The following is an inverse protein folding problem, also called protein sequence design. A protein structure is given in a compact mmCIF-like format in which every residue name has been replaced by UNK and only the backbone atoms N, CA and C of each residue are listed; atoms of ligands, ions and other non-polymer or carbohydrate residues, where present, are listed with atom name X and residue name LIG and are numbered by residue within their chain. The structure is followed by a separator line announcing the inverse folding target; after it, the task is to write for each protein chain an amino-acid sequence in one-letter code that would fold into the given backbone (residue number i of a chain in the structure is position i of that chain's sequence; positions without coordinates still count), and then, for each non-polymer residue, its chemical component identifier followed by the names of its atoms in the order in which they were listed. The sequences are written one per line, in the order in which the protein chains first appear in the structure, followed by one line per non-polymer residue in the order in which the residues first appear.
data_IF_462417328808
#
_entry.id   IF_462417328808
#
_cell.length_a   1.000
_cell.length_b   1.000
_cell.length_c   1.000
_cell.angle_alpha   90.00
_cell.angle_beta   90.00
_cell.angle_gamma   90.00
#
_symmetry.space_group_name_H-M   'P 1'
#
loop_
_entity.id
_entity.type
_entity.pdbx_description
1 polymer ?
#
# COMPACT_ATOMS: atom_id res chain seq x y z
N UNK A 1 -8.50 38.32 -38.92
CA UNK A 1 -8.32 39.38 -37.54
C UNK A 1 -9.96 39.03 -37.29
N UNK A 2 -10.99 38.95 -38.27
CA UNK A 2 -12.67 38.24 -38.00
C UNK A 2 -12.55 36.91 -36.88
N UNK A 3 -11.93 36.36 -37.26
CA UNK A 3 -12.18 34.79 -36.12
C UNK A 3 -11.64 35.21 -34.65
N UNK A 4 -10.60 36.39 -34.51
CA UNK A 4 -10.07 36.53 -32.84
C UNK A 4 -11.22 37.21 -32.59
N UNK A 5 -11.90 38.22 -32.81
CA UNK A 5 -13.23 38.97 -32.49
C UNK A 5 -14.35 38.04 -32.37
N UNK A 6 -15.02 36.84 -33.16
CA UNK A 6 -15.77 36.50 -33.44
C UNK A 6 -15.80 35.48 -31.99
N UNK A 7 -14.23 35.34 -31.43
CA UNK A 7 -14.15 33.93 -30.33
C UNK A 7 -14.35 34.89 -28.91
N UNK A 8 -13.82 36.55 -29.25
CA UNK A 8 -14.05 37.22 -28.21
C UNK A 8 -15.56 37.57 -27.81
N UNK A 9 -16.45 37.88 -29.07
CA UNK A 9 -17.58 37.68 -28.87
C UNK A 9 -18.43 36.38 -28.44
N UNK A 10 -18.26 35.55 -28.77
CA UNK A 10 -18.54 34.21 -28.17
C UNK A 10 -18.02 33.85 -26.76
N UNK A 11 -16.83 33.95 -26.33
CA UNK A 11 -16.57 34.28 -24.99
C UNK A 11 -17.49 35.03 -23.95
N UNK A 12 -17.42 36.47 -24.04
CA UNK A 12 -18.31 37.30 -23.89
C UNK A 12 -19.72 37.01 -23.67
N UNK A 13 -20.48 36.00 -24.84
CA UNK A 13 -21.40 35.63 -24.28
C UNK A 13 -21.83 34.14 -23.60
N UNK A 14 -20.74 33.44 -23.62
CA UNK A 14 -20.60 32.24 -23.41
C UNK A 14 -20.73 32.79 -21.46
N UNK A 15 -19.68 33.53 -20.97
CA UNK A 15 -19.73 34.03 -19.85
C UNK A 15 -20.88 34.82 -19.00
N UNK A 16 -21.52 35.10 -20.04
CA UNK A 16 -23.32 35.79 -19.52
C UNK A 16 -23.81 34.44 -19.31
N UNK A 17 -24.16 33.73 -20.07
CA UNK A 17 -24.88 32.70 -19.83
C UNK A 17 -24.33 31.22 -19.09
N UNK A 18 -23.20 31.22 -18.39
CA UNK A 18 -22.42 31.02 -17.67
C UNK A 18 -23.11 32.01 -15.67
N UNK A 19 -22.95 32.97 -15.76
CA UNK A 19 -23.36 33.50 -14.54
C UNK A 19 -24.54 33.73 -14.59
N UNK A 20 -25.64 33.72 -15.81
CA UNK A 20 -27.48 33.77 -15.26
C UNK A 20 -27.26 32.06 -15.00
N UNK A 21 -26.58 30.89 -14.87
CA UNK A 21 -27.07 29.75 -14.73
C UNK A 21 -26.35 29.99 -13.37
N UNK A 22 -25.57 30.55 -12.91
CA UNK A 22 -25.33 30.40 -11.53
C UNK A 22 -26.08 31.13 -10.46
N UNK A 23 -26.65 32.13 -10.87
CA UNK A 23 -27.77 32.93 -10.42
C UNK A 23 -29.18 31.95 -10.26
N UNK A 24 -29.39 31.14 -10.91
CA UNK A 24 -30.61 30.24 -10.83
C UNK A 24 -31.55 30.85 -11.97
N UNK A 25 -31.13 32.03 -12.75
CA UNK A 25 -32.21 32.84 -13.65
C UNK A 25 -32.14 32.44 -15.25
N UNK A 26 -31.82 31.21 -15.38
CA UNK A 26 -31.33 30.62 -16.68
C UNK A 26 -31.67 29.05 -16.73
N UNK A 27 -32.09 28.49 -18.07
CA UNK A 27 -32.04 27.16 -18.11
C UNK A 27 -30.72 26.33 -17.59
N UNK A 28 -30.60 25.43 -17.36
CA UNK A 28 -29.24 24.52 -16.98
C UNK A 28 -28.64 24.16 -17.63
N UNK A 29 -29.29 23.58 -18.99
CA UNK A 29 -28.52 22.83 -20.33
C UNK A 29 -27.49 24.28 -21.28
N UNK A 30 -28.25 25.37 -20.87
CA UNK A 30 -27.67 26.95 -21.49
C UNK A 30 -25.72 27.00 -20.25
N UNK A 31 -26.73 26.78 -19.28
CA UNK A 31 -25.15 27.24 -18.73
C UNK A 31 -24.00 26.19 -18.68
N UNK A 32 -24.16 24.80 -18.47
CA UNK A 32 -23.47 23.23 -19.32
C UNK A 32 -22.90 24.24 -20.50
N UNK A 33 -24.02 24.10 -21.97
CA UNK A 33 -23.25 24.45 -23.37
C UNK A 33 -22.32 25.42 -22.98
N UNK A 34 -22.76 26.91 -21.79
CA UNK A 34 -21.60 28.00 -21.70
C UNK A 34 -20.09 27.55 -21.27
N UNK A 35 -20.14 26.62 -20.08
CA UNK A 35 -19.22 25.92 -19.84
C UNK A 35 -18.61 25.27 -20.78
N UNK A 36 -19.05 24.79 -21.63
CA UNK A 36 -18.08 23.46 -22.83
C UNK A 36 -17.69 24.72 -23.67
N UNK A 37 -18.17 25.67 -24.22
CA UNK A 37 -17.98 27.13 -25.69
C UNK A 37 -16.46 27.49 -24.18
N UNK A 38 -16.80 27.33 -22.81
CA UNK A 38 -15.32 28.72 -22.35
C UNK A 38 -14.32 27.62 -22.75
N UNK A 39 -14.66 26.01 -22.19
CA UNK A 39 -13.22 25.25 -22.29
C UNK A 39 -12.82 24.93 -23.97
N UNK A 40 -13.66 25.09 -24.50
CA UNK A 40 -13.78 24.93 -25.98
C UNK A 40 -12.80 26.08 -26.99
N UNK A 41 -13.16 27.32 -26.55
CA UNK A 41 -12.47 28.84 -26.73
C UNK A 41 -11.09 28.72 -25.88
N UNK A 42 -11.14 28.66 -24.33
CA UNK A 42 -10.13 28.22 -23.80
C UNK A 42 -8.94 29.52 -23.52
N UNK A 43 -10.24 30.83 -23.54
CA UNK A 43 -9.74 32.16 -23.24
C UNK A 43 -9.40 32.86 -22.04
N UNK A 44 -8.84 33.47 -21.20
CA UNK A 44 -8.38 34.17 -20.07
C UNK A 44 -9.55 34.67 -19.39
N UNK A 45 -10.56 35.20 -19.85
CA UNK A 45 -11.53 35.81 -19.45
C UNK A 45 -12.81 34.69 -18.52
N UNK A 46 -12.25 33.79 -18.86
CA UNK A 46 -13.27 32.74 -18.63
C UNK A 46 -13.06 31.68 -17.05
N UNK A 47 -12.01 31.84 -17.03
CA UNK A 47 -11.39 31.85 -15.57
C UNK A 47 -11.75 32.26 -14.19
N UNK A 48 -11.84 33.28 -14.28
CA UNK A 48 -12.83 33.46 -12.71
C UNK A 48 -14.17 33.42 -12.60
N UNK A 49 -15.15 33.85 -13.84
CA UNK A 49 -16.46 33.05 -13.97
C UNK A 49 -16.36 31.41 -13.63
N UNK A 50 -15.38 30.64 -14.07
CA UNK A 50 -15.26 29.36 -14.10
C UNK A 50 -15.18 28.87 -12.41
N UNK A 51 -14.19 29.79 -12.12
CA UNK A 51 -13.98 29.06 -10.97
C UNK A 51 -14.79 29.94 -9.28
N UNK A 52 -15.76 30.77 -10.05
CA UNK A 52 -16.78 30.65 -8.91
C UNK A 52 -17.78 30.01 -9.27
N UNK A 53 -17.90 29.82 -10.35
CA UNK A 53 -19.13 28.77 -11.05
C UNK A 53 -18.78 27.58 -10.08
N UNK A 54 -17.82 26.72 -9.59
CA UNK A 54 -17.48 26.14 -9.34
C UNK A 54 -17.55 25.22 -8.01
N UNK A 55 -17.58 26.85 -7.41
CA UNK A 55 -17.76 26.69 -6.10
C UNK A 55 -19.45 27.02 -5.70
N UNK A 56 -20.19 28.17 -6.52
CA UNK A 56 -21.54 28.39 -6.24
C UNK A 56 -22.39 27.88 -7.32
N UNK A 57 -22.39 27.65 -8.23
CA UNK A 57 -22.97 27.12 -9.26
C UNK A 57 -23.93 25.42 -8.25
N UNK A 58 -24.64 24.75 -9.21
CA UNK A 58 -25.83 23.69 -9.07
C UNK A 58 -24.95 22.43 -9.38
N UNK A 59 -25.15 21.54 -8.64
CA UNK A 59 -23.82 20.35 -8.67
C UNK A 59 -22.90 19.91 -10.05
N UNK A 60 -24.58 19.93 -11.11
CA UNK A 60 -24.37 19.22 -12.35
C UNK A 60 -23.33 20.22 -13.28
N UNK A 61 -23.27 21.70 -12.60
CA UNK A 61 -22.54 22.50 -13.25
C UNK A 61 -21.39 22.96 -12.95
N UNK A 62 -21.21 22.71 -11.35
CA UNK A 62 -19.82 22.84 -10.82
C UNK A 62 -19.21 21.60 -11.35
N UNK A 63 -19.47 20.38 -11.77
CA UNK A 63 -18.93 19.06 -12.40
C UNK A 63 -18.14 20.07 -13.28
N UNK A 64 -18.89 20.52 -14.60
CA UNK A 64 -18.38 20.58 -15.80
C UNK A 64 -17.40 22.00 -15.95
N UNK A 65 -17.90 23.06 -15.20
CA UNK A 65 -16.90 23.67 -14.66
C UNK A 65 -15.15 23.28 -14.43
N UNK A 66 -15.48 21.97 -13.50
CA UNK A 66 -14.11 21.63 -13.17
C UNK A 66 -13.15 21.29 -14.55
N UNK A 67 -14.17 20.53 -15.42
CA UNK A 67 -13.24 19.83 -16.37
C UNK A 67 -13.32 21.09 -17.71
N UNK A 68 -14.04 22.32 -17.72
CA UNK A 68 -13.92 23.33 -18.17
C UNK A 68 -12.66 24.08 -18.16
N UNK A 69 -12.72 24.23 -16.68
CA UNK A 69 -11.13 25.07 -15.97
C UNK A 69 -9.43 24.18 -16.90
N UNK A 70 -10.04 23.16 -16.77
CA UNK A 70 -8.73 21.55 -17.45
C UNK A 70 -8.45 22.06 -18.60
N UNK A 71 -9.33 21.92 -19.43
CA UNK A 71 -9.49 22.67 -20.89
C UNK A 71 -8.82 23.95 -20.93
N UNK A 72 -9.26 25.18 -20.23
CA UNK A 72 -8.73 26.74 -20.67
C UNK A 72 -7.46 26.34 -19.94
N UNK A 73 -7.03 25.79 -18.63
CA UNK A 73 -5.06 25.46 -18.46
C UNK A 73 -4.39 25.31 -19.27
N UNK A 74 -4.79 23.76 -20.15
CA UNK A 74 -4.09 23.57 -21.06
C UNK A 74 -3.70 24.44 -22.13
N UNK A 75 -4.69 25.56 -22.42
CA UNK A 75 -4.06 27.06 -23.51
C UNK A 75 -3.27 28.11 -22.41
N UNK A 76 -4.06 28.14 -21.28
CA UNK A 76 -3.45 29.54 -20.67
C UNK A 76 -3.13 28.81 -19.32
N UNK A 77 -2.17 28.83 -18.99
CA UNK A 77 -1.45 27.97 -17.74
C UNK A 77 -1.40 28.64 -16.44
N UNK A 78 -2.54 28.71 -15.39
CA UNK A 78 -2.87 29.70 -14.57
C UNK A 78 -2.76 29.19 -13.14
N UNK A 79 -2.28 29.48 -12.17
CA UNK A 79 -2.11 28.94 -11.13
C UNK A 79 -3.51 29.39 -10.27
N UNK A 80 -4.01 30.19 -10.70
CA UNK A 80 -5.51 30.33 -10.06
C UNK A 80 -6.48 29.12 -10.13
N UNK A 81 -6.42 28.80 -11.14
CA UNK A 81 -7.32 27.94 -11.63
C UNK A 81 -6.90 26.39 -11.05
N UNK A 82 -5.46 25.99 -10.85
CA UNK A 82 -5.24 24.86 -9.85
C UNK A 82 -5.71 25.37 -8.59
N UNK A 83 -5.53 26.22 -8.01
CA UNK A 83 -5.73 26.57 -6.51
C UNK A 83 -7.34 25.79 -6.61
N UNK A 84 -8.03 26.45 -7.11
CA UNK A 84 -9.59 26.42 -7.24
C UNK A 84 -10.00 24.61 -7.54
N UNK A 85 -9.16 24.27 -8.23
CA UNK A 85 -9.63 22.88 -8.55
C UNK A 85 -8.76 22.19 -7.21
N UNK A 86 -7.71 22.22 -6.66
CA UNK A 86 -7.72 21.50 -5.71
C UNK A 86 -8.41 21.77 -4.22
N UNK A 87 -8.44 23.35 -3.72
CA UNK A 87 -10.08 23.32 -2.91
C UNK A 87 -11.48 22.54 -3.07
N UNK A 88 -12.15 22.19 -4.51
CA UNK A 88 -12.60 21.58 -4.80
C UNK A 88 -12.44 19.91 -4.68
N UNK A 89 -11.43 19.36 -4.52
CA UNK A 89 -10.85 18.24 -4.22
C UNK A 89 -11.18 17.83 -3.19
N UNK A 90 -10.40 18.59 -1.93
CA UNK A 90 -10.39 18.55 -0.71
C UNK A 90 -11.54 18.78 -0.08
N UNK A 91 -12.51 19.62 -0.36
CA UNK A 91 -13.73 19.96 -0.18
C UNK A 91 -14.67 18.53 0.54
N UNK A 92 -14.49 17.96 1.92
CA UNK A 92 -15.79 17.40 1.92
C UNK A 92 -17.05 17.76 1.59
N UNK A 93 -17.42 19.45 2.08
CA UNK A 93 -18.86 19.75 1.58
C UNK A 93 -19.16 19.13 0.27
N UNK A 94 -18.22 18.90 -0.78
CA UNK A 94 -18.58 19.03 -1.90
C UNK A 94 -19.15 17.54 -2.58
N UNK A 95 -19.72 17.42 -3.22
CA UNK A 95 -20.49 16.43 -4.00
C UNK A 95 -19.71 15.57 -4.14
N UNK A 96 -19.65 14.31 -4.79
CA UNK A 96 -18.26 13.07 -4.63
C UNK A 96 -18.02 13.06 -6.21
N UNK A 97 -19.16 13.47 -7.19
CA UNK A 97 -19.08 13.62 -8.56
C UNK A 97 -18.19 14.91 -9.04
N UNK A 98 -18.30 15.81 -8.31
CA UNK A 98 -17.65 16.96 -8.49
C UNK A 98 -15.94 17.00 -7.81
N UNK A 99 -15.92 16.37 -6.64
CA UNK A 99 -14.78 16.19 -6.16
C UNK A 99 -14.05 15.13 -6.83
N UNK A 100 -14.72 14.38 -7.89
CA UNK A 100 -13.89 13.24 -8.50
C UNK A 100 -13.23 14.03 -9.98
N UNK A 101 -14.46 15.17 -10.60
CA UNK A 101 -14.15 15.64 -11.80
C UNK A 101 -13.11 16.42 -11.55
N UNK A 102 -13.17 16.99 -10.03
CA UNK A 102 -11.62 18.14 -9.93
C UNK A 102 -10.80 17.29 -9.86
N UNK A 103 -10.80 16.10 -9.34
CA UNK A 103 -9.47 15.23 -9.38
C UNK A 103 -8.99 15.14 -10.80
N UNK A 104 -10.00 14.60 -11.94
CA UNK A 104 -9.70 14.25 -12.97
C UNK A 104 -8.99 15.24 -14.02
N UNK A 105 -9.79 16.58 -13.45
CA UNK A 105 -9.54 17.92 -14.02
C UNK A 105 -7.69 18.21 -13.73
N UNK A 106 -7.61 18.32 -12.06
CA UNK A 106 -5.93 18.17 -11.77
C UNK A 106 -4.80 17.25 -12.31
N UNK A 107 -5.33 16.11 -12.54
CA UNK A 107 -4.28 15.01 -13.25
C UNK A 107 -4.18 15.89 -14.86
N UNK A 108 -5.50 16.62 -15.12
CA UNK A 108 -5.09 16.88 -16.67
C UNK A 108 -4.37 18.54 -16.92
N UNK A 109 -4.06 19.18 -15.97
CA UNK A 109 -3.26 20.32 -15.46
C UNK A 109 -2.07 20.65 -15.18
N UNK A 110 -1.92 19.01 -14.12
CA UNK A 110 -0.93 19.35 -13.41
C UNK A 110 0.68 18.74 -13.84
N UNK A 111 1.39 19.69 -13.91
CA UNK A 111 2.89 19.28 -14.00
C UNK A 111 3.07 18.27 -12.89
N UNK A 112 4.03 17.51 -13.40
CA UNK A 112 4.40 16.03 -12.18
C UNK A 112 5.07 16.33 -10.79
N UNK A 113 4.68 17.36 -10.59
CA UNK A 113 5.65 17.85 -9.31
C UNK A 113 4.82 18.56 -8.17
N UNK A 114 3.14 19.06 -8.48
CA UNK A 114 2.11 19.44 -7.63
C UNK A 114 0.52 18.10 -7.00
N UNK A 115 0.95 17.30 -7.51
CA UNK A 115 -0.26 16.07 -6.99
C UNK A 115 0.26 16.30 -5.51
N UNK A 116 0.39 17.10 -4.80
CA UNK A 116 0.13 16.35 -3.48
C UNK A 116 -0.94 16.04 -2.76
N UNK A 117 -1.97 16.84 -3.49
CA UNK A 117 -3.48 16.76 -2.79
C UNK A 117 -4.48 15.45 -3.87
N UNK A 118 -3.89 15.19 -4.95
CA UNK A 118 -4.18 13.82 -5.30
C UNK A 118 -3.88 12.64 -4.30
N UNK A 119 -2.43 12.37 -3.62
CA UNK A 119 -2.51 11.52 -2.93
C UNK A 119 -2.53 11.64 -1.36
N UNK A 120 -3.14 13.41 -0.75
CA UNK A 120 -4.23 13.51 -0.38
C UNK A 120 -5.26 13.03 0.16
N UNK A 121 -6.10 12.33 -1.29
CA UNK A 121 -7.42 11.79 -1.57
C UNK A 121 -7.58 10.55 -1.24
N UNK A 122 -5.87 9.87 -1.50
CA UNK A 122 -5.68 8.43 -1.32
C UNK A 122 -5.35 7.86 0.33
N UNK A 123 -4.76 8.98 1.09
CA UNK A 123 -4.35 8.76 2.43
C UNK A 123 -5.87 8.93 3.43
N UNK A 124 -6.90 9.62 2.60
CA UNK A 124 -8.61 10.08 3.93
C UNK A 124 -9.02 8.62 3.28
N UNK A 125 -9.29 7.97 4.54
CA UNK A 125 -9.69 6.96 4.70
C UNK A 125 -11.24 7.19 4.05
N UNK A 126 -11.92 8.69 5.17
CA UNK A 126 -13.32 9.15 4.61
C UNK A 126 -13.77 9.42 2.79
N UNK A 127 -12.24 9.41 2.00
CA UNK A 127 -12.82 9.59 0.75
C UNK A 127 -13.54 8.92 0.02
N UNK A 128 -14.50 8.89 -0.96
CA UNK A 128 -15.53 8.06 -1.61
C UNK A 128 -14.78 6.99 -2.92
N UNK A 129 -14.63 6.06 -2.83
CA UNK A 129 -14.11 5.24 -4.04
C UNK A 129 -13.88 5.81 -5.48
N UNK A 130 -15.29 6.66 -5.83
CA UNK A 130 -15.22 7.57 -6.74
C UNK A 130 -13.74 8.40 -6.72
N UNK A 131 -14.16 9.37 -5.80
CA UNK A 131 -12.92 10.05 -5.95
C UNK A 131 -11.14 9.47 -5.33
N UNK A 132 -11.37 8.50 -5.15
CA UNK A 132 -10.00 7.60 -4.78
C UNK A 132 -9.67 6.96 -6.12
N UNK A 133 -10.54 6.85 -7.12
CA UNK A 133 -10.62 6.03 -8.31
C UNK A 133 -9.69 7.37 -9.49
N UNK A 134 -10.68 8.23 -9.16
CA UNK A 134 -10.26 9.74 -10.06
C UNK A 134 -9.00 10.14 -10.12
N UNK A 135 -8.29 9.94 -8.71
CA UNK A 135 -6.97 10.55 -8.18
C UNK A 135 -6.06 9.42 -8.39
N UNK A 136 -6.53 8.22 -8.33
CA UNK A 136 -5.31 7.15 -8.63
C UNK A 136 -5.47 7.29 -10.63
N UNK A 137 -6.27 7.25 -11.15
CA UNK A 137 -6.22 7.60 -12.62
C UNK A 137 -5.96 9.09 -13.14
N UNK A 138 -5.90 9.80 -12.25
CA UNK A 138 -5.14 11.79 -12.41
C UNK A 138 -3.39 11.02 -12.29
N UNK A 139 -3.21 10.29 -11.01
CA UNK A 139 -1.79 10.10 -10.84
C UNK A 139 -1.17 8.84 -12.04
N UNK A 140 -1.58 8.07 -12.46
CA UNK A 140 -1.45 7.31 -13.51
C UNK A 140 -1.09 7.93 -14.25
N UNK A 141 -1.69 9.08 -15.16
CA UNK A 141 -1.77 9.94 -16.17
C UNK A 141 -0.31 10.81 -15.83
N UNK A 142 -0.01 11.10 -15.09
CA UNK A 142 1.39 12.31 -14.40
C UNK A 142 2.33 11.12 -14.41
N UNK A 143 2.37 9.91 -14.31
CA UNK A 143 3.45 9.02 -14.46
C UNK A 143 3.94 8.95 -12.91
N UNK A 144 3.02 9.18 -11.11
CA UNK A 144 3.20 9.04 -10.44
C UNK A 144 3.58 7.53 -10.12
N UNK A 145 4.84 6.96 -9.79
CA UNK A 145 4.78 5.92 -9.40
C UNK A 145 4.82 5.06 -7.91
N UNK A 146 4.56 6.69 -6.99
CA UNK A 146 4.04 6.53 -5.36
C UNK A 146 2.53 6.03 -5.50
N UNK A 147 2.04 5.45 -6.61
CA UNK A 147 0.25 5.19 -6.29
C UNK A 147 0.56 4.03 -5.98
N UNK A 148 1.46 3.15 -6.43
CA UNK A 148 1.78 1.74 -6.20
C UNK A 148 1.68 1.49 -4.48
N UNK A 149 2.87 2.22 -4.17
CA UNK A 149 2.37 2.25 -2.77
C UNK A 149 1.65 3.31 -1.65
N UNK A 150 0.65 3.42 -1.85
CA UNK A 150 -0.79 4.25 -2.20
C UNK A 150 -1.63 3.00 -2.02
N UNK A 151 -2.08 2.63 -3.07
CA UNK A 151 -2.91 1.37 -3.59
C UNK A 151 -2.18 0.34 -2.31
N UNK A 152 -1.30 0.04 -2.31
CA UNK A 152 -0.90 -1.19 -1.35
C UNK A 152 -0.74 -0.99 0.23
N UNK A 153 -0.80 0.39 0.80
CA UNK A 153 -1.03 1.31 1.91
C UNK A 153 -2.66 1.04 2.23
N UNK A 154 -3.57 1.66 1.13
CA UNK A 154 -4.70 1.52 1.59
C UNK A 154 -5.39 -0.22 1.29
N UNK A 155 -4.75 -0.83 0.87
CA UNK A 155 -5.17 -2.48 1.02
C UNK A 155 -5.22 -3.08 2.92
N UNK A 156 -3.74 -2.53 3.03
CA UNK A 156 -3.36 -2.68 4.54
C UNK A 156 -3.93 -2.05 5.26
N UNK A 157 -4.32 -1.03 5.11
CA UNK A 157 -5.29 -0.12 6.71
C UNK A 157 -6.76 -0.72 6.49
N UNK A 158 -7.15 -0.85 5.37
CA UNK A 158 -8.84 -0.72 4.85
C UNK A 158 -9.07 -2.38 5.94
N UNK A 159 -7.70 -3.24 6.32
CA UNK A 159 -8.40 -4.55 6.98
C UNK A 159 -9.13 -4.33 8.51
N UNK A 160 -9.03 -3.04 8.64
CA UNK A 160 -9.23 -2.71 10.43
C UNK A 160 -10.61 -1.91 10.53
N UNK A 161 -10.59 -0.86 8.96
CA UNK A 161 -11.18 0.56 9.13
C UNK A 161 -12.51 -0.12 8.25
N UNK A 162 -12.18 -1.06 7.30
CA UNK A 162 -13.33 -1.52 6.28
C UNK A 162 -13.75 -3.10 6.40
N UNK A 163 -15.06 -3.49 7.60
CA UNK A 163 -15.33 -4.87 7.29
C UNK A 163 -16.07 -5.48 5.94
N UNK A 164 -16.29 -4.21 5.43
CA UNK A 164 -17.10 -4.75 3.96
C UNK A 164 -16.08 -5.02 3.25
N UNK A 165 -14.96 -4.62 3.54
CA UNK A 165 -13.45 -5.31 2.18
C UNK A 165 -13.78 -4.39 0.84
N UNK A 166 -14.55 -3.69 0.39
CA UNK A 166 -14.64 -2.75 -0.27
C UNK A 166 -13.72 -1.81 -1.28
N UNK A 167 -12.98 -1.57 0.07
CA UNK A 167 -11.46 -0.41 -0.31
C UNK A 167 -10.26 -1.88 -0.53
N UNK A 168 -10.67 -2.82 0.01
CA UNK A 168 -9.88 -3.84 -0.75
C UNK A 168 -9.44 -4.44 -1.84
N UNK A 169 -10.96 -4.65 -2.17
CA UNK A 169 -11.43 -5.30 -3.60
C UNK A 169 -11.02 -3.85 -4.29
N UNK A 170 -11.64 -2.78 -4.40
CA UNK A 170 -11.10 -1.66 -5.65
C UNK A 170 -9.54 -1.28 -5.16
N UNK A 171 -8.66 -1.68 -4.60
CA UNK A 171 -7.20 -1.57 -4.47
C UNK A 171 -6.80 -2.74 -4.98
N UNK A 172 -7.27 -3.71 -5.37
CA UNK A 172 -6.72 -4.96 -6.22
C UNK A 172 -7.08 -4.51 -7.81
N UNK A 173 -8.10 -4.29 -7.88
CA UNK A 173 -8.95 -3.61 -9.01
C UNK A 173 -7.98 -2.74 -10.17
N UNK A 174 -7.46 -1.46 -9.27
CA UNK A 174 -6.67 -0.69 -9.12
C UNK A 174 -5.05 -1.09 -9.48
N UNK A 175 -4.67 -2.02 -8.93
CA UNK A 175 -3.44 -2.40 -8.88
C UNK A 175 -2.99 -3.47 -10.40
N UNK A 176 -4.48 -4.15 -10.67
CA UNK A 176 -4.62 -4.77 -11.50
C UNK A 176 -4.79 -4.34 -12.87
N UNK A 177 -5.04 -2.77 -12.81
CA UNK A 177 -5.22 -2.08 -14.00
C UNK A 177 -4.54 -1.15 -14.36
N UNK A 178 -3.21 -0.77 -13.65
CA UNK A 178 -1.93 -0.29 -13.91
C UNK A 178 -1.43 -1.22 -15.11
N UNK A 179 -0.29 -0.31 -16.00
CA UNK A 179 0.44 -1.56 -16.85
C UNK A 179 1.59 -1.06 -16.57
N UNK A 180 2.57 -2.36 -15.87
CA UNK A 180 3.86 -2.11 -15.69
C UNK A 180 4.25 -3.85 -15.05
N UNK A 181 5.76 -4.16 -16.02
CA UNK A 181 6.05 -5.31 -15.30
C UNK A 181 6.74 -4.99 -13.81
N UNK A 182 7.55 -3.96 -13.48
CA UNK A 182 7.30 -3.51 -12.35
C UNK A 182 6.91 -3.29 -11.02
N UNK A 183 5.76 -3.20 -11.11
CA UNK A 183 4.52 -3.62 -10.25
C UNK A 183 5.12 -4.59 -9.06
N UNK A 184 5.15 -5.60 -9.73
CA UNK A 184 5.81 -6.56 -8.55
C UNK A 184 7.14 -6.55 -8.05
N UNK A 185 7.97 -5.94 -8.68
CA UNK A 185 9.12 -5.51 -8.32
C UNK A 185 8.57 -4.30 -7.13
N UNK A 186 8.43 -3.63 -7.01
CA UNK A 186 8.00 -2.08 -6.04
C UNK A 186 6.60 -3.14 -5.18
N UNK A 187 6.30 -3.96 -5.31
CA UNK A 187 5.51 -4.95 -4.21
C UNK A 187 6.59 -5.83 -3.30
N UNK A 188 7.34 -6.43 -3.99
CA UNK A 188 8.49 -6.74 -3.53
C UNK A 188 9.30 -6.19 -2.69
N UNK A 189 9.43 -5.01 -3.61
CA UNK A 189 10.27 -4.06 -2.52
C UNK A 189 9.56 -3.48 -0.94
N UNK A 190 8.17 -3.16 -1.68
CA UNK A 190 7.61 -2.89 -0.21
C UNK A 190 8.02 -3.81 1.17
N UNK A 191 7.36 -5.20 0.61
CA UNK A 191 7.69 -6.10 1.29
C UNK A 191 9.32 -6.37 2.23
N UNK A 192 10.12 -5.66 1.38
CA UNK A 192 11.99 -5.64 1.25
C UNK A 192 12.63 -4.74 1.99
N UNK A 193 12.14 -3.44 1.84
CA UNK A 193 12.32 -2.19 1.95
C UNK A 193 12.48 -1.43 3.20
N UNK A 194 11.17 -1.31 3.83
CA UNK A 194 10.62 -0.77 5.16
C UNK A 194 11.68 -1.48 6.03
N UNK A 195 12.69 -1.57 6.81
CA UNK A 195 13.33 -1.57 7.68
C UNK A 195 12.73 -1.63 8.85
N UNK A 196 11.76 -1.49 9.28
CA UNK A 196 10.62 -1.89 10.27
C UNK A 196 9.61 -3.19 9.99
N UNK A 197 9.30 -3.40 8.71
CA UNK A 197 8.24 -4.87 8.13
C UNK A 197 9.81 -5.73 8.03
N UNK A 198 11.15 -5.03 7.33
CA UNK A 198 11.97 -6.57 7.63
C UNK A 198 11.79 -7.36 8.87
N UNK A 199 11.92 -6.88 9.96
CA UNK A 199 12.46 -7.17 11.23
C UNK A 199 10.81 -8.04 11.32
N UNK A 200 9.90 -7.60 11.10
CA UNK A 200 8.71 -8.95 11.29
C UNK A 200 8.36 -9.88 10.11
N UNK A 201 8.85 -9.29 8.95
CA UNK A 201 9.08 -10.42 7.84
C UNK A 201 10.03 -11.57 8.18
N UNK A 202 11.00 -11.60 8.72
CA UNK A 202 12.51 -12.47 9.18
C UNK A 202 11.75 -13.64 9.95
N UNK A 203 10.30 -12.85 10.92
CA UNK A 203 9.27 -13.83 11.77
C UNK A 203 8.69 -15.02 11.10
N UNK A 204 7.71 -14.08 10.15
CA UNK A 204 6.57 -15.02 9.43
C UNK A 204 5.25 -14.95 10.09
N UNK A 205 5.36 -14.28 11.47
CA UNK A 205 4.46 -14.41 11.76
C UNK A 205 3.27 -12.81 12.15
N UNK A 206 4.14 -11.78 11.16
CA UNK A 206 3.47 -10.63 11.36
C UNK A 206 2.14 -10.88 9.94
N UNK A 207 0.99 -10.08 11.13
CA UNK A 207 -0.46 -10.17 9.48
C UNK A 207 -0.24 -9.22 8.22
N UNK A 208 0.79 -8.49 8.45
CA UNK A 208 1.12 -7.48 7.54
C UNK A 208 2.06 -8.16 6.42
N UNK A 209 2.53 -9.16 6.18
CA UNK A 209 3.70 -9.73 5.27
C UNK A 209 2.79 -11.32 4.87
N UNK A 210 1.42 -12.13 5.58
CA UNK A 210 0.68 -12.90 5.35
C UNK A 210 0.03 -11.57 4.12
N UNK A 211 -0.48 -10.60 4.68
CA UNK A 211 -1.53 -9.90 4.16
C UNK A 211 -0.59 -9.13 2.77
N UNK A 212 0.51 -8.93 2.89
CA UNK A 212 1.50 -8.56 1.62
C UNK A 212 1.28 -9.88 0.42
N UNK A 213 1.34 -11.08 1.19
CA UNK A 213 1.85 -12.35 -0.09
C UNK A 213 -0.11 -12.72 -0.39
N UNK A 214 -1.00 -12.11 0.31
CA UNK A 214 -2.58 -12.45 -0.39
C UNK A 214 -2.69 -11.46 -1.17
N UNK A 215 -2.05 -10.27 -1.23
CA UNK A 215 -2.37 -9.24 -2.22
C UNK A 215 -1.64 -9.85 -3.31
N UNK A 216 -0.24 -9.47 -3.15
CA UNK A 216 0.11 -10.66 -4.76
C UNK A 216 -0.18 -11.61 -5.27
N UNK A 217 -0.51 -12.32 -4.57
CA UNK A 217 -1.21 -13.72 -5.04
C UNK A 217 -3.04 -13.30 -5.71
N UNK A 218 -3.33 -12.58 -5.31
CA UNK A 218 -4.76 -11.83 -6.04
C UNK A 218 -4.40 -10.86 -7.25
N UNK A 219 -3.14 -9.97 -7.36
CA UNK A 219 -2.21 -9.31 -7.99
C UNK A 219 -1.72 -10.88 -9.42
N UNK A 220 -0.90 -10.90 -8.96
CA UNK A 220 0.02 -12.26 -9.58
C UNK A 220 0.00 -13.46 -8.67
N UNK A 221 -0.66 -14.59 -8.87
CA UNK A 221 0.19 -16.05 -8.32
C UNK A 221 1.32 -16.64 -8.54
N UNK A 222 1.58 -16.45 -9.89
CA UNK A 222 2.87 -17.00 -10.10
C UNK A 222 3.89 -16.14 -9.72
N UNK A 223 4.34 -14.79 -9.62
CA UNK A 223 5.35 -14.00 -9.12
C UNK A 223 5.38 -13.96 -7.35
N UNK A 224 3.83 -14.19 -6.81
CA UNK A 224 3.89 -14.52 -5.28
C UNK A 224 4.25 -16.13 -4.94
N UNK A 225 4.52 -17.07 -5.97
CA UNK A 225 5.14 -18.44 -5.89
C UNK A 225 6.28 -18.72 -5.59
N UNK A 226 6.70 -17.55 -6.87
CA UNK A 226 8.42 -17.38 -6.74
C UNK A 226 8.94 -16.80 -5.58
N UNK A 227 8.59 -15.95 -5.13
CA UNK A 227 8.52 -14.85 -4.15
C UNK A 227 8.49 -15.55 -2.50
N UNK A 228 8.09 -16.45 -2.52
CA UNK A 228 7.62 -17.35 -0.99
C UNK A 228 8.97 -18.47 -1.32
N UNK A 229 8.84 -19.20 -2.55
CA UNK A 229 10.35 -19.93 -2.84
C UNK A 229 11.51 -19.60 -2.32
N UNK A 230 12.12 -18.28 -2.74
CA UNK A 230 12.98 -17.16 -2.52
C UNK A 230 13.32 -16.70 -0.54
N UNK A 231 11.77 -16.64 -0.63
CA UNK A 231 11.82 -16.38 1.16
C UNK A 231 12.50 -17.66 1.84
N UNK A 232 11.49 -18.72 1.69
CA UNK A 232 12.06 -20.15 2.14
C UNK A 232 13.49 -20.30 2.16
N UNK A 233 14.13 -20.16 1.01
CA UNK A 233 15.50 -20.52 0.86
C UNK A 233 15.86 -19.53 1.63
N UNK A 234 15.97 -18.26 1.80
CA UNK A 234 16.51 -17.19 2.23
C UNK A 234 16.38 -17.32 3.78
N UNK A 235 15.24 -17.64 4.46
CA UNK A 235 15.11 -17.80 5.63
C UNK A 235 15.67 -18.94 6.02
N UNK A 236 16.08 -20.09 5.56
CA UNK A 236 16.80 -21.36 5.90
C UNK A 236 18.06 -20.66 5.49
N UNK A 237 19.05 -20.30 4.89
CA UNK A 237 19.99 -19.52 5.06
C UNK A 237 20.54 -18.83 6.06
N UNK A 238 19.57 -18.03 6.24
CA UNK A 238 19.73 -17.22 7.72
C UNK A 238 19.45 -17.63 8.86
N UNK A 239 18.87 -19.18 8.97
CA UNK A 239 18.71 -19.82 10.00
C UNK A 239 19.88 -20.24 10.16
N UNK A 240 20.65 -21.38 8.84
CA UNK A 240 22.01 -21.92 9.09
C UNK A 240 23.14 -20.76 9.01
N UNK A 241 23.33 -19.57 9.64
CA UNK A 241 24.11 -18.66 8.87
C UNK A 241 24.64 -18.28 10.72
N UNK A 242 23.10 -18.09 11.12
CA UNK A 242 23.05 -17.47 12.70
C UNK A 242 23.67 -19.00 13.48
N UNK A 243 23.02 -19.93 12.93
CA UNK A 243 23.05 -21.41 14.22
C UNK A 243 25.20 -21.57 13.57
N UNK A 244 25.76 -21.62 12.47
CA UNK A 244 27.10 -21.47 12.52
C UNK A 244 27.71 -20.44 13.30
N UNK A 245 27.66 -18.84 13.30
CA UNK A 245 27.67 -18.22 14.41
C UNK A 245 27.66 -18.50 15.67
N UNK A 246 26.38 -18.98 16.42
CA UNK A 246 26.47 -19.68 17.63
C UNK A 246 27.68 -20.99 17.81
N UNK A 247 27.56 -22.11 17.09
CA UNK A 247 28.55 -22.97 16.86
C UNK A 247 29.86 -22.42 17.16
N UNK A 248 30.16 -21.52 15.79
CA UNK A 248 31.21 -20.77 16.32
C UNK A 248 31.62 -19.76 17.66
N UNK A 249 30.71 -19.37 17.95
CA UNK A 249 31.14 -18.91 19.44
C UNK A 249 30.97 -19.31 20.54
N UNK A 250 30.66 -20.72 20.51
CA UNK A 250 30.31 -22.21 21.54
C UNK A 250 31.94 -23.12 21.33
N UNK A 251 32.30 -23.05 20.00
CA UNK A 251 33.77 -23.57 20.08
C UNK A 251 35.10 -22.79 20.69
N UNK A 252 34.45 -21.34 20.24
CA UNK A 252 35.33 -19.77 21.07
C UNK A 252 35.41 -20.06 22.54
N UNK A 253 34.48 -20.20 23.10
CA UNK A 253 34.12 -20.33 24.32
C UNK A 253 34.62 -21.56 24.80
N UNK A 254 34.26 -23.00 24.57
CA UNK A 254 34.58 -23.88 24.43
C UNK A 254 36.69 -23.92 24.39
N UNK A 255 37.17 -23.58 23.71
CA UNK A 255 38.86 -23.12 23.40
C UNK A 255 39.24 -22.66 24.40
N UNK A 256 38.51 -21.61 24.84
CA UNK A 256 38.98 -20.66 25.93
C UNK A 256 38.91 -21.18 27.61
N UNK A 257 37.65 -22.18 27.84
CA UNK A 257 37.70 -23.39 28.89
C UNK A 257 38.72 -24.31 28.66
N UNK A 258 38.87 -24.82 27.62
CA UNK A 258 40.32 -25.37 27.55
C UNK A 258 42.26 -24.99 27.64
N UNK A 259 41.66 -23.88 27.23
CA UNK A 259 42.82 -22.89 27.26
C UNK A 259 43.11 -22.74 28.83
N UNK A 260 42.09 -22.80 29.61
CA UNK A 260 42.34 -22.42 31.16
C UNK A 260 41.99 -23.26 31.81
N UNK A 261 42.00 -24.76 31.30
CA UNK A 261 42.45 -25.58 32.34
C UNK A 261 43.51 -26.37 32.47
N UNK A 262 43.93 -26.33 33.82
CA UNK A 262 45.60 -26.74 34.37
C UNK A 262 45.98 -27.53 33.68
N UNK A 263 47.05 -27.66 33.06
CA UNK A 263 47.71 -28.95 31.99
C UNK A 263 48.36 -29.60 33.46
N UNK A 264 47.98 -31.02 34.19
CA UNK A 264 48.02 -32.11 34.53
C UNK A 264 49.47 -32.70 34.08
N UNK A 265 50.57 -32.25 34.35
CA UNK A 265 51.57 -32.89 34.01
C UNK A 265 52.14 -33.88 35.06
N UNK A 266 52.23 -35.05 34.29
CA UNK A 266 52.19 -36.48 35.54
C UNK A 266 54.16 -36.38 35.59
N UNK A 267 54.94 -36.73 36.66
CA UNK A 267 54.56 -38.40 36.74
C UNK A 267 54.75 -39.02 37.84
N UNK A 268 54.11 -40.71 38.30
CA UNK A 268 54.46 -41.58 39.27
C UNK A 268 55.43 -41.56 40.53
N UNK A 269 54.99 -42.51 41.45
CA UNK A 269 55.34 -43.94 41.69
C UNK A 269 55.12 -44.21 43.25
N UNK A 270 55.07 -45.35 43.02
CA UNK A 270 54.90 -46.46 44.32
C UNK A 270 53.95 -46.20 45.60
N UNK A 271 53.29 -46.86 46.66
CA UNK A 271 53.63 -48.54 46.50
C UNK A 271 52.78 -49.27 46.32
N UNK A 272 52.13 -50.70 46.34
CA UNK A 272 51.51 -51.67 47.05
C UNK A 272 52.34 -52.59 48.46
N UNK A 273 51.22 -53.23 49.42
CA UNK A 273 51.01 -54.65 49.03
C UNK A 273 49.72 -55.34 49.22
N UNK A 274 49.10 -55.80 48.63
CA UNK A 274 48.66 -57.46 48.99
C UNK A 274 47.63 -57.51 49.53
N UNK A 275 46.77 -58.84 49.26
CA UNK A 275 45.66 -58.94 49.44
C UNK A 275 45.36 -60.16 50.81
N UNK A 276 44.19 -60.35 51.35
CA UNK A 276 43.92 -61.11 52.05
C UNK A 276 42.32 -61.54 52.65
N UNK A 277 41.41 -62.32 52.57
CA UNK A 277 40.18 -62.93 52.71
C UNK A 277 39.72 -62.74 54.10
N UNK A 278 38.15 -62.19 54.08
CA UNK A 278 37.18 -63.53 54.64
C UNK A 278 35.57 -62.67 55.09
N UNK A 279 34.86 -63.56 54.63
CA UNK A 279 33.55 -63.77 55.32
C UNK A 279 32.16 -62.89 55.09
N UNK A 280 31.00 -62.92 54.49
CA UNK A 280 29.52 -62.07 54.30
C UNK A 280 29.02 -62.34 55.81
N UNK A 281 27.45 -62.88 55.38
CA UNK A 281 26.72 -62.40 54.17
C UNK A 281 25.46 -62.18 54.68
N UNK A 282 24.31 -61.80 53.42
CA UNK A 282 23.00 -62.01 53.30
C UNK A 282 22.33 -60.59 53.31
N UNK A 283 21.58 -60.59 52.34
CA UNK A 283 20.00 -60.60 51.80
C UNK A 283 19.30 -58.88 52.38
N UNK A 284 18.22 -58.42 51.69
CA UNK A 284 17.45 -58.89 50.83
C UNK A 284 16.48 -57.49 50.11
N UNK A 285 15.44 -57.14 49.41
CA UNK A 285 15.21 -58.38 48.47
C UNK A 285 14.84 -57.85 47.00
N UNK A 286 14.04 -57.61 46.12
CA UNK A 286 13.07 -57.27 44.90
C UNK A 286 11.89 -56.57 44.57
N UNK A 287 12.18 -55.92 43.16
CA UNK A 287 10.93 -55.41 42.61
C UNK A 287 9.90 -54.31 42.63
N UNK A 288 9.72 -53.85 41.44
CA UNK A 288 8.17 -54.09 41.10
C UNK A 288 8.24 -54.63 39.29
N UNK A 289 7.15 -54.45 39.08
CA UNK A 289 6.62 -55.59 37.96
C UNK A 289 6.01 -54.37 37.04
N UNK A 290 5.74 -53.90 35.26
CA UNK A 290 5.33 -53.45 34.40
C UNK A 290 3.85 -54.45 34.33
N UNK A 291 2.68 -53.88 33.98
CA UNK A 291 1.39 -53.72 33.43
C UNK A 291 1.32 -54.74 32.01
N UNK A 292 0.80 -55.61 31.85
CA UNK A 292 0.43 -56.04 30.81
C UNK A 292 -0.79 -55.46 29.21
N UNK A 293 -0.43 -55.71 28.08
CA UNK A 293 -1.13 -55.11 26.94
C UNK A 293 -2.59 -56.16 26.42
N UNK A 294 -3.32 -55.46 26.30
CA UNK A 294 -4.38 -56.02 25.25
C UNK A 294 -5.56 -56.69 25.66
N UNK A 295 -6.88 -55.89 25.01
CA UNK A 295 -7.79 -56.76 24.20
C UNK A 295 -9.04 -55.39 23.99
N UNK A 296 -9.62 -55.46 22.28
CA UNK A 296 -10.74 -55.38 21.86
C UNK A 296 -11.13 -57.35 21.24
N UNK A 297 -12.28 -57.73 21.16
CA UNK A 297 -13.42 -56.70 20.43
C UNK A 297 -14.88 -57.23 20.97
N UNK A 298 -15.87 -56.24 19.75
CA UNK A 298 -17.31 -57.16 19.53
C UNK A 298 -17.89 -55.77 19.10
N UNK A 299 -18.52 -56.12 18.08
CA UNK A 299 -19.60 -55.13 17.12
C UNK A 299 -20.93 -55.54 17.47
N UNK A 300 -21.97 -54.60 16.98
CA UNK A 300 -23.39 -54.52 16.85
C UNK A 300 -23.96 -54.38 17.91
N UNK A 301 -25.50 -53.60 18.39
CA UNK A 301 -25.98 -53.02 17.05
C UNK A 301 -25.81 -51.96 16.68
#
# INVERSE_FOLDING_TARGET
MLGFLLNRFREGKAVRSLEAGISGAGPPEAALAAAARLRDIGGRKSIQPLCFALTHAPEALRAECATALAGVHQRHPDQQILEALNAAVLSDRQAEKVRAAAALALGNCVDARRAGSLIEILKSPRSPIPVRSAAVQALKKLGYIEVLERLVENYLFSREEDPSGRVRAWAVEELQALDDHEKLTKIHEIAHSRRKLRFRAVAVTSPEVADLVHLMALVDAAGATRFLSHMVDESTRVIADAAAQQLEELRRRGAKRSAQAPQAGGPAAQAAPKPDTRHGPRTTAAAPRKPPPGQAPTARK
#
